data_IF_571974709237
#
_entry.id   IF_571974709237
#
_cell.length_a   1.000
_cell.length_b   1.000
_cell.length_c   1.000
_cell.angle_alpha   90.00
_cell.angle_beta   90.00
_cell.angle_gamma   90.00
#
_symmetry.space_group_name_H-M   'P 1'
#
loop_
_entity.id
_entity.type
_entity.pdbx_description
1 polymer ?
#
# COMPACT_ATOMS: atom_id res chain seq x y z
N UNK A 1 -38.83 7.80 47.72
CA UNK A 1 -39.14 7.62 46.40
C UNK A 1 -38.75 8.68 45.57
N UNK A 2 -38.04 8.37 44.18
CA UNK A 2 -37.99 9.28 43.05
C UNK A 2 -36.56 10.27 43.70
N UNK A 3 -35.57 10.14 43.05
CA UNK A 3 -34.44 10.18 41.94
C UNK A 3 -35.11 11.41 40.86
N UNK A 4 -34.15 12.28 40.51
CA UNK A 4 -34.02 13.03 39.72
C UNK A 4 -32.39 12.99 39.00
N UNK A 5 -32.12 12.55 38.37
CA UNK A 5 -30.22 12.31 37.61
C UNK A 5 -30.15 13.92 37.20
N UNK A 6 -29.19 14.67 37.55
CA UNK A 6 -28.99 15.56 36.62
C UNK A 6 -27.56 14.78 35.51
N UNK A 7 -28.32 14.98 34.45
CA UNK A 7 -27.81 14.26 33.09
C UNK A 7 -26.90 15.55 32.64
N UNK A 8 -25.41 14.81 32.95
CA UNK A 8 -24.20 15.69 32.09
C UNK A 8 -24.02 15.03 30.93
N UNK A 9 -23.62 15.97 29.53
CA UNK A 9 -23.50 15.43 28.38
C UNK A 9 -21.88 14.83 28.20
N UNK A 10 -21.61 14.12 27.16
CA UNK A 10 -20.07 13.93 27.13
C UNK A 10 -19.25 13.08 27.89
N UNK A 11 -19.40 11.89 28.48
CA UNK A 11 -18.26 10.74 28.51
C UNK A 11 -17.87 10.01 27.32
N UNK A 12 -16.66 10.88 26.93
CA UNK A 12 -15.89 9.96 26.47
C UNK A 12 -15.82 8.42 25.80
N UNK A 13 -15.99 8.35 24.03
CA UNK A 13 -16.22 7.40 23.47
C UNK A 13 -14.50 7.28 22.78
N UNK A 14 -13.70 7.99 23.22
CA UNK A 14 -12.21 7.60 22.81
C UNK A 14 -11.56 6.93 23.90
N UNK A 15 -10.47 5.98 23.56
CA UNK A 15 -9.34 5.51 23.95
C UNK A 15 -9.70 4.65 25.16
N UNK A 16 -11.13 3.75 25.41
CA UNK A 16 -11.22 2.04 25.79
C UNK A 16 -10.75 0.94 25.50
N UNK A 17 -9.72 0.71 24.53
CA UNK A 17 -9.32 -0.53 24.30
C UNK A 17 -7.93 -0.61 25.00
N UNK A 18 -7.61 -1.26 25.99
CA UNK A 18 -6.54 -1.38 26.59
C UNK A 18 -5.86 -2.36 25.23
N UNK A 19 -4.55 -2.78 25.30
CA UNK A 19 -3.74 -3.46 24.59
C UNK A 19 -3.44 -4.45 24.55
N UNK A 20 -4.37 -4.79 25.15
CA UNK A 20 -3.85 -6.40 25.85
C UNK A 20 -4.79 -7.95 25.49
N UNK A 21 -4.67 -8.22 24.10
CA UNK A 21 -4.87 -9.21 23.38
C UNK A 21 -3.70 -10.44 23.31
N UNK A 22 -3.22 -11.20 23.76
CA UNK A 22 -2.01 -11.86 23.06
C UNK A 22 -1.92 -12.14 21.74
N UNK A 23 -1.21 -11.58 21.38
CA UNK A 23 0.34 -11.85 20.37
C UNK A 23 -0.16 -13.05 19.01
N UNK A 24 -1.20 -12.56 18.72
CA UNK A 24 -1.36 -13.04 16.87
C UNK A 24 -0.98 -12.18 16.11
N UNK A 25 0.34 -12.32 15.29
CA UNK A 25 0.56 -11.43 14.24
C UNK A 25 -0.14 -12.60 13.24
N UNK A 26 -1.37 -11.65 12.81
CA UNK A 26 -2.01 -11.87 11.61
C UNK A 26 -1.11 -11.94 10.08
N UNK A 27 -1.44 -12.80 9.53
CA UNK A 27 -0.43 -12.98 7.99
C UNK A 27 -1.16 -11.67 7.24
N UNK A 28 -0.68 -10.62 6.84
CA UNK A 28 -1.06 -9.84 5.68
C UNK A 28 -0.66 -10.37 4.36
N UNK A 29 -1.42 -10.34 3.36
CA UNK A 29 -1.77 -11.00 2.41
C UNK A 29 -2.25 -10.15 1.27
N UNK A 30 -1.17 -9.85 0.74
CA UNK A 30 -1.65 -9.29 -0.80
C UNK A 30 -1.31 -9.75 -2.29
N UNK A 31 -2.52 -10.04 -2.67
CA UNK A 31 -2.24 -10.37 -4.47
C UNK A 31 -2.16 -9.13 -5.27
N UNK A 32 -1.24 -8.51 -6.11
CA UNK A 32 -1.11 -7.99 -6.81
C UNK A 32 -2.14 -8.31 -8.24
N UNK A 33 -2.94 -7.75 -9.19
CA UNK A 33 -3.93 -8.23 -10.09
C UNK A 33 -3.32 -6.99 -11.59
N UNK A 34 -3.37 -8.04 -12.36
CA UNK A 34 -3.31 -6.76 -13.78
C UNK A 34 -4.35 -5.97 -13.88
N UNK A 35 -5.91 -6.46 -13.32
CA UNK A 35 -7.22 -5.42 -13.63
C UNK A 35 -8.01 -5.84 -12.54
N UNK A 36 -9.37 -4.69 -13.08
CA UNK A 36 -10.09 -4.41 -11.58
C UNK A 36 -10.59 -6.15 -11.60
N UNK A 37 -11.70 -6.69 -10.28
CA UNK A 37 -11.76 -7.67 -9.54
C UNK A 37 -12.96 -7.46 -8.71
N UNK A 38 -14.49 -7.56 -8.93
CA UNK A 38 -15.40 -7.74 -8.32
C UNK A 38 -14.97 -8.44 -6.68
N UNK A 39 -14.67 -7.56 -5.57
CA UNK A 39 -14.00 -8.26 -4.23
C UNK A 39 -15.53 -8.66 -3.81
N UNK A 40 -17.00 -8.09 -3.90
CA UNK A 40 -17.88 -8.88 -3.38
C UNK A 40 -17.92 -10.22 -3.89
N UNK A 41 -17.74 -10.22 -5.08
CA UNK A 41 -17.85 -12.10 -5.91
C UNK A 41 -16.43 -12.87 -5.40
N UNK A 42 -15.77 -12.31 -4.04
CA UNK A 42 -14.63 -13.13 -3.93
C UNK A 42 -15.28 -13.51 -2.39
N UNK A 43 -15.95 -12.67 -1.44
CA UNK A 43 -16.10 -12.66 -0.02
C UNK A 43 -16.75 -11.42 0.30
N UNK A 44 -16.98 -11.18 1.83
CA UNK A 44 -17.21 -10.07 2.63
C UNK A 44 -16.08 -8.96 2.73
N UNK A 45 -16.18 -7.61 1.19
CA UNK A 45 -15.57 -6.37 1.23
C UNK A 45 -15.19 -5.62 2.31
N UNK A 46 -14.05 -5.55 3.06
CA UNK A 46 -13.57 -4.77 4.09
C UNK A 46 -14.41 -3.25 3.76
N UNK A 47 -14.23 -2.82 5.42
CA UNK A 47 -14.21 -1.61 5.52
C UNK A 47 -13.32 -1.06 5.79
N UNK A 48 -13.33 0.48 5.98
CA UNK A 48 -12.24 1.51 6.17
C UNK A 48 -13.02 2.68 6.66
N UNK A 49 -13.07 3.49 8.20
CA UNK A 49 -13.29 4.67 8.77
C UNK A 49 -12.44 5.43 7.79
N UNK A 50 -13.18 6.65 7.24
CA UNK A 50 -12.72 7.72 6.33
C UNK A 50 -13.60 8.82 7.31
N UNK A 51 -13.28 10.33 7.50
CA UNK A 51 -13.93 11.10 7.92
C UNK A 51 -15.13 10.85 8.93
N UNK A 52 -14.96 10.14 9.74
CA UNK A 52 -15.95 9.42 10.68
C UNK A 52 -17.20 8.38 9.56
N UNK A 53 -16.46 8.23 8.41
CA UNK A 53 -17.68 7.54 7.88
C UNK A 53 -16.62 5.85 7.66
N UNK A 54 -18.33 4.89 7.86
CA UNK A 54 -17.78 3.62 7.47
C UNK A 54 -17.99 3.79 5.86
N UNK A 55 -16.57 3.77 5.24
CA UNK A 55 -16.31 3.39 3.30
C UNK A 55 -16.31 1.63 3.19
N UNK A 56 -16.60 1.52 1.57
CA UNK A 56 -15.89 0.34 1.49
C UNK A 56 -14.10 0.39 1.08
N UNK A 57 -13.69 -0.72 1.48
CA UNK A 57 -12.36 -0.89 1.86
C UNK A 57 -11.76 -1.21 -0.04
N UNK A 58 -10.83 0.01 -0.99
CA UNK A 58 -10.87 -0.46 -2.20
C UNK A 58 -10.24 -2.02 -2.59
N UNK A 59 -9.80 -2.72 -1.50
CA UNK A 59 -8.56 -3.86 -2.16
C UNK A 59 -9.03 -5.02 -1.13
N UNK A 60 -9.32 -4.56 0.06
CA UNK A 60 -9.57 -5.58 1.20
C UNK A 60 -10.86 -6.37 1.15
N UNK A 61 -10.58 -7.80 0.82
CA UNK A 61 -11.57 -8.98 1.39
C UNK A 61 -11.73 -9.87 2.46
N UNK A 62 -12.80 -10.43 2.98
CA UNK A 62 -12.43 -11.46 3.95
C UNK A 62 -13.51 -12.75 3.34
N UNK A 63 -12.61 -13.66 3.19
CA UNK A 63 -12.17 -15.03 2.53
C UNK A 63 -13.11 -15.97 3.99
N UNK A 64 -13.32 -15.57 4.89
CA UNK A 64 -13.63 -16.31 6.27
C UNK A 64 -15.03 -15.20 6.67
N UNK A 65 -15.92 -15.78 7.77
CA UNK A 65 -16.83 -15.43 8.08
C UNK A 65 -16.49 -14.35 9.23
N UNK A 66 -17.16 -12.74 8.85
CA UNK A 66 -17.14 -11.93 9.97
C UNK A 66 -18.35 -10.80 9.78
N UNK A 67 -18.64 -9.82 10.61
CA UNK A 67 -19.87 -9.66 10.59
C UNK A 67 -20.31 -8.45 9.42
N UNK A 68 -20.98 -8.85 9.44
CA UNK A 68 -21.72 -8.18 8.05
C UNK A 68 -22.86 -7.22 7.85
N UNK A 69 -22.62 -5.73 7.62
CA UNK A 69 -24.10 -5.01 7.46
C UNK A 69 -24.80 -5.50 6.56
N UNK A 70 -26.01 -5.27 6.99
CA UNK A 70 -26.89 -5.89 6.36
C UNK A 70 -27.25 -5.09 4.56
N UNK A 71 -27.01 -4.13 5.04
CA UNK A 71 -27.72 -2.51 4.24
C UNK A 71 -26.75 -2.64 3.03
N UNK A 72 -25.26 -2.42 2.96
CA UNK A 72 -24.48 -2.22 2.31
C UNK A 72 -23.92 -4.08 1.86
N UNK A 73 -23.95 -5.07 2.90
CA UNK A 73 -23.19 -6.24 2.14
C UNK A 73 -21.69 -6.12 2.52
N UNK A 74 -20.95 -4.92 2.95
CA UNK A 74 -19.82 -5.18 3.39
C UNK A 74 -19.17 -5.50 5.20
N UNK A 75 -18.50 -5.67 5.44
CA UNK A 75 -18.17 -5.61 6.82
C UNK A 75 -18.39 -4.29 8.06
N UNK A 76 -18.85 -4.73 9.00
CA UNK A 76 -19.82 -3.94 9.91
C UNK A 76 -18.41 -3.19 10.66
N UNK A 77 -17.45 -3.92 10.61
CA UNK A 77 -15.83 -3.16 11.06
C UNK A 77 -14.93 -2.78 10.38
N UNK A 78 -14.35 -1.19 10.89
CA UNK A 78 -13.42 -0.87 10.32
C UNK A 78 -12.47 -2.35 10.23
N UNK A 79 -11.27 -2.01 9.47
CA UNK A 79 -10.22 -3.23 9.08
C UNK A 79 -9.23 -2.83 10.45
N UNK A 80 -8.98 -2.11 10.93
CA UNK A 80 -8.13 -2.23 11.94
C UNK A 80 -8.68 -2.89 13.23
N UNK A 81 -9.79 -2.84 13.34
CA UNK A 81 -10.85 -3.15 14.41
C UNK A 81 -10.94 -4.60 14.08
N UNK A 82 -11.16 -5.41 13.08
CA UNK A 82 -11.18 -6.30 12.47
C UNK A 82 -10.01 -7.18 12.94
N UNK A 83 -8.85 -6.93 11.90
CA UNK A 83 -7.62 -7.19 12.30
C UNK A 83 -7.22 -7.48 13.79
N UNK A 84 -7.86 -6.48 14.78
CA UNK A 84 -7.86 -6.51 16.65
C UNK A 84 -8.42 -8.03 16.90
N UNK A 85 -9.42 -8.40 16.25
CA UNK A 85 -10.18 -9.14 16.87
C UNK A 85 -10.43 -10.31 15.98
N UNK A 86 -9.06 -10.93 15.61
CA UNK A 86 -8.50 -11.84 14.73
C UNK A 86 -8.65 -12.14 13.43
N UNK A 87 -9.38 -11.07 12.68
CA UNK A 87 -10.29 -11.60 11.48
C UNK A 87 -8.67 -11.02 10.32
N UNK A 88 -8.10 -12.17 9.69
CA UNK A 88 -7.14 -11.70 8.43
C UNK A 88 -8.08 -11.65 7.46
N UNK A 89 -7.48 -10.19 6.99
CA UNK A 89 -8.49 -9.86 5.50
C UNK A 89 -7.14 -10.57 4.39
N UNK A 90 -7.52 -10.40 2.84
CA UNK A 90 -6.96 -10.67 2.26
C UNK A 90 -6.79 -9.32 0.87
N UNK A 91 -5.55 -8.72 0.47
CA UNK A 91 -5.63 -7.62 -0.14
C UNK A 91 -5.67 -7.13 -1.65
N UNK A 92 -6.48 -7.24 -2.64
CA UNK A 92 -6.62 -7.49 -3.84
C UNK A 92 -6.29 -5.96 -4.81
N UNK A 93 -4.89 -5.85 -5.14
CA UNK A 93 -4.17 -4.97 -5.36
C UNK A 93 -3.97 -4.95 -6.73
N UNK A 94 -4.93 -3.70 -7.46
CA UNK A 94 -4.69 -3.32 -8.70
C UNK A 94 -3.35 -2.73 -8.92
N UNK A 95 -2.75 -3.61 -9.56
CA UNK A 95 -1.21 -2.93 -10.18
C UNK A 95 -1.09 -3.26 -11.87
N UNK A 96 -1.69 -2.14 -12.47
CA UNK A 96 -1.21 -1.73 -13.82
C UNK A 96 0.03 -2.33 -14.23
N UNK A 97 1.21 -2.36 -13.36
CA UNK A 97 2.79 -2.24 -14.46
C UNK A 97 2.58 -3.86 -14.78
N UNK A 98 2.04 -4.59 -14.36
CA UNK A 98 1.78 -6.36 -14.52
C UNK A 98 1.19 -6.09 -16.07
N UNK A 99 0.37 -5.36 -16.30
CA UNK A 99 -0.41 -5.51 -17.48
C UNK A 99 0.33 -4.92 -19.25
N UNK A 100 1.56 -4.89 -18.80
CA UNK A 100 1.99 -4.16 -19.88
C UNK A 100 2.50 -5.46 -20.33
N UNK A 101 3.26 -6.93 -19.56
CA UNK A 101 3.82 -8.24 -19.74
C UNK A 101 2.39 -8.89 -20.23
N UNK A 102 3.00 -9.96 -21.49
CA UNK A 102 2.18 -10.83 -21.81
C UNK A 102 2.44 -12.10 -20.94
N UNK A 103 3.44 -12.64 -20.17
CA UNK A 103 3.29 -13.69 -19.74
C UNK A 103 4.70 -13.42 -18.16
N UNK A 104 4.78 -14.36 -17.48
CA UNK A 104 5.31 -14.16 -15.95
C UNK A 104 7.18 -14.31 -16.66
N UNK A 105 7.23 -15.04 -17.92
CA UNK A 105 8.44 -15.39 -18.01
C UNK A 105 9.17 -13.58 -18.74
N UNK A 106 8.15 -13.18 -19.77
CA UNK A 106 8.57 -11.88 -20.01
C UNK A 106 8.71 -10.93 -18.63
N UNK A 107 8.40 -10.89 -18.17
CA UNK A 107 8.45 -10.18 -16.64
C UNK A 107 9.97 -10.58 -16.30
N UNK A 108 10.25 -11.98 -16.42
CA UNK A 108 11.60 -12.42 -15.95
C UNK A 108 12.38 -12.18 -16.89
N UNK A 109 12.44 -11.60 -17.92
CA UNK A 109 13.10 -11.45 -19.15
C UNK A 109 13.95 -9.89 -18.46
N UNK A 110 13.04 -9.20 -18.13
CA UNK A 110 13.40 -7.82 -18.08
C UNK A 110 13.77 -7.38 -16.46
N UNK A 111 13.26 -8.15 -15.81
CA UNK A 111 13.52 -8.59 -14.10
C UNK A 111 15.10 -8.71 -14.28
N UNK A 112 15.85 -10.09 -15.49
CA UNK A 112 16.95 -10.33 -15.48
C UNK A 112 18.00 -9.62 -16.13
N UNK A 113 17.55 -8.71 -16.96
CA UNK A 113 18.07 -7.33 -17.25
C UNK A 113 18.45 -6.13 -16.76
N UNK A 114 17.80 -5.99 -15.95
CA UNK A 114 17.72 -4.90 -14.78
C UNK A 114 18.97 -5.67 -13.76
N UNK A 115 19.04 -6.62 -13.22
CA UNK A 115 19.90 -7.37 -13.01
C UNK A 115 21.39 -7.43 -13.52
N UNK A 116 21.22 -7.17 -14.69
CA UNK A 116 22.69 -7.52 -15.75
C UNK A 116 23.19 -5.81 -15.79
N UNK A 117 22.52 -4.80 -15.04
CA UNK A 117 22.67 -3.45 -15.45
C UNK A 117 21.75 -2.21 -16.42
N UNK A 118 20.49 -3.12 -16.96
CA UNK A 118 20.15 -2.32 -17.32
C UNK A 118 18.86 -1.37 -16.81
N UNK A 119 19.47 -1.15 -15.92
CA UNK A 119 18.55 0.46 -15.19
C UNK A 119 18.09 1.08 -16.05
N UNK A 120 16.74 1.98 -16.19
CA UNK A 120 16.29 3.21 -16.47
C UNK A 120 16.26 4.14 -15.77
N UNK A 121 17.60 4.49 -15.39
CA UNK A 121 18.00 5.61 -14.57
C UNK A 121 17.01 7.32 -15.00
N UNK A 122 17.73 7.53 -16.68
CA UNK A 122 17.13 8.55 -17.15
C UNK A 122 15.74 8.81 -17.24
N UNK A 123 14.89 7.84 -17.44
CA UNK A 123 13.65 7.82 -17.63
C UNK A 123 12.81 7.77 -16.17
N UNK A 124 13.32 7.57 -15.29
CA UNK A 124 12.60 7.80 -13.86
C UNK A 124 12.73 9.59 -14.27
N UNK A 125 13.45 10.00 -14.58
CA UNK A 125 13.68 11.90 -14.51
C UNK A 125 13.03 12.38 -15.46
N UNK A 126 12.24 11.42 -16.39
CA UNK A 126 11.77 11.84 -17.92
C UNK A 126 10.32 12.20 -17.38
N UNK A 127 9.80 13.66 -17.32
CA UNK A 127 8.38 14.46 -17.12
C UNK A 127 7.34 13.54 -17.88
N UNK A 128 7.84 13.05 -18.96
CA UNK A 128 6.56 12.28 -19.61
C UNK A 128 5.77 11.53 -19.39
N UNK A 129 6.58 10.39 -18.52
CA UNK A 129 6.02 9.53 -17.32
C UNK A 129 5.48 9.66 -16.46
N UNK A 130 5.20 11.07 -15.99
CA UNK A 130 4.29 11.76 -14.63
C UNK A 130 3.33 12.79 -15.26
N UNK A 131 3.32 13.56 -16.69
CA UNK A 131 2.28 14.31 -17.34
C UNK A 131 1.62 13.53 -17.88
N UNK A 132 1.79 12.86 -18.73
CA UNK A 132 1.31 11.77 -20.32
C UNK A 132 0.74 10.61 -19.56
N UNK A 133 0.73 10.20 -20.90
CA UNK A 133 0.23 9.08 -21.01
C UNK A 133 1.00 7.94 -21.81
N UNK A 134 1.51 6.69 -20.99
CA UNK A 134 1.72 6.12 -19.73
C UNK A 134 2.45 6.66 -18.95
N UNK A 135 1.83 6.13 -17.29
CA UNK A 135 2.11 6.91 -15.86
C UNK A 135 3.22 6.33 -15.68
N UNK A 136 4.12 6.41 -14.83
CA UNK A 136 4.57 5.55 -14.30
C UNK A 136 3.61 4.72 -12.75
N UNK A 137 3.28 3.58 -12.70
CA UNK A 137 2.06 3.03 -11.77
C UNK A 137 2.81 3.75 -10.08
N UNK A 138 1.92 4.34 -9.21
CA UNK A 138 1.67 4.53 -8.30
C UNK A 138 3.07 5.50 -7.92
N UNK A 139 3.81 5.95 -8.59
CA UNK A 139 4.77 7.37 -8.87
C UNK A 139 4.80 8.22 -9.45
N UNK A 140 3.43 8.44 -10.54
CA UNK A 140 3.44 9.20 -11.33
C UNK A 140 2.57 10.56 -10.72
N UNK A 141 2.09 11.03 -9.23
CA UNK A 141 2.17 11.72 -8.68
C UNK A 141 3.20 12.54 -7.73
N UNK A 142 4.19 11.85 -8.01
CA UNK A 142 5.39 12.03 -6.76
C UNK A 142 6.49 12.58 -7.66
N UNK A 143 6.58 12.65 -8.34
CA UNK A 143 8.18 13.40 -9.64
C UNK A 143 8.79 14.57 -8.33
N UNK A 144 7.96 15.31 -7.77
CA UNK A 144 8.60 16.19 -6.89
C UNK A 144 9.77 15.57 -6.15
N UNK A 145 9.21 14.08 -5.18
CA UNK A 145 10.52 13.03 -4.39
C UNK A 145 11.26 13.11 -5.45
N UNK A 146 10.69 12.10 -6.57
CA UNK A 146 12.11 11.60 -7.75
C UNK A 146 13.03 12.12 -8.15
N UNK A 147 12.80 13.79 -8.59
CA UNK A 147 13.65 14.31 -8.35
C UNK A 147 14.84 15.05 -7.41
N UNK A 148 13.96 15.12 -6.29
CA UNK A 148 14.55 14.98 -4.84
C UNK A 148 15.60 14.02 -4.96
N UNK A 149 15.57 12.63 -5.32
CA UNK A 149 16.17 11.73 -4.96
C UNK A 149 16.19 10.56 -6.42
N UNK A 150 17.13 11.09 -6.97
CA UNK A 150 16.77 10.58 -8.37
C UNK A 150 17.32 8.92 -8.05
N UNK A 151 16.61 7.82 -8.43
CA UNK A 151 17.11 6.78 -8.51
C UNK A 151 17.87 5.91 -9.65
N UNK A 152 18.63 5.29 -8.81
CA UNK A 152 20.13 4.45 -9.55
C UNK A 152 19.78 3.38 -9.69
N UNK A 153 18.82 2.39 -8.57
CA UNK A 153 18.91 1.47 -8.36
C UNK A 153 17.13 1.03 -8.10
N UNK A 154 17.13 -0.47 -8.26
CA UNK A 154 15.45 -0.92 -7.54
C UNK A 154 15.77 -0.56 -5.97
N UNK A 155 17.00 -0.42 -5.19
CA UNK A 155 17.20 -0.65 -3.88
C UNK A 155 16.48 1.08 -4.30
N UNK A 156 17.05 2.38 -4.48
CA UNK A 156 16.77 3.50 -4.47
C UNK A 156 14.71 3.72 -5.06
N UNK A 157 14.61 2.99 -5.74
CA UNK A 157 13.01 2.85 -6.32
C UNK A 157 11.94 2.64 -5.17
N UNK A 158 12.65 1.44 -3.93
CA UNK A 158 12.27 0.70 -2.93
C UNK A 158 11.91 1.73 -2.29
N UNK A 159 13.12 2.64 -1.94
CA UNK A 159 13.26 3.96 -0.53
C UNK A 159 12.21 4.91 -1.18
N UNK A 160 11.77 5.32 -2.39
CA UNK A 160 10.97 5.90 -3.04
C UNK A 160 9.66 5.71 -2.38
N UNK A 161 9.34 4.70 -2.77
CA UNK A 161 8.20 3.88 -2.27
C UNK A 161 7.44 3.76 -0.81
N UNK A 162 8.90 3.82 -0.16
CA UNK A 162 8.50 3.85 1.36
C UNK A 162 8.32 5.62 1.55
N UNK A 163 9.14 6.33 0.91
CA UNK A 163 8.97 7.52 1.50
C UNK A 163 7.53 7.88 1.36
N UNK A 164 7.17 7.83 0.70
CA UNK A 164 5.41 8.32 -0.02
C UNK A 164 4.87 8.06 0.49
N UNK A 165 4.89 7.59 1.44
CA UNK A 165 3.79 6.45 2.69
C UNK A 165 3.92 7.31 4.16
N UNK A 166 3.00 8.03 4.17
CA UNK A 166 2.63 8.82 5.42
C UNK A 166 3.66 8.40 7.01
N UNK A 167 4.07 7.38 7.60
CA UNK A 167 4.70 7.27 8.04
C UNK A 167 6.21 7.27 8.33
N UNK A 168 6.58 7.23 6.68
CA UNK A 168 8.20 7.50 6.32
C UNK A 168 7.89 8.94 6.00
N UNK A 169 7.11 9.82 5.63
CA UNK A 169 7.62 11.19 5.61
C UNK A 169 8.29 11.79 6.00
N UNK A 170 8.45 11.99 7.57
CA UNK A 170 9.51 12.52 8.58
C UNK A 170 10.98 12.47 8.17
N UNK A 171 11.31 11.46 7.37
CA UNK A 171 12.58 11.24 6.51
C UNK A 171 13.26 12.14 5.17
N UNK A 172 12.32 12.75 4.89
CA UNK A 172 11.93 13.26 3.76
C UNK A 172 13.12 14.57 4.24
N UNK A 173 14.23 14.89 3.28
CA UNK A 173 15.15 16.18 3.46
C UNK A 173 16.80 15.36 3.99
N UNK A 174 16.67 14.13 4.61
CA UNK A 174 17.52 13.91 4.43
C UNK A 174 18.50 13.15 3.65
N UNK A 175 20.18 12.98 3.88
CA UNK A 175 20.56 12.21 2.41
C UNK A 175 20.04 11.22 2.10
N UNK A 176 20.00 10.29 1.22
CA UNK A 176 19.43 9.32 0.56
C UNK A 176 20.02 8.01 1.58
N UNK A 177 20.95 7.95 2.27
CA UNK A 177 22.27 6.95 2.59
C UNK A 177 22.07 7.10 3.98
N UNK A 178 21.37 8.16 4.45
CA UNK A 178 20.65 8.23 5.93
C UNK A 178 19.55 7.39 5.95
N UNK A 179 18.63 8.09 5.04
CA UNK A 179 17.39 7.39 4.71
C UNK A 179 17.40 5.87 4.59
N UNK A 180 18.26 5.12 3.99
CA UNK A 180 18.43 3.78 3.48
C UNK A 180 18.94 2.86 5.02
N UNK A 181 19.64 3.49 5.77
CA UNK A 181 19.96 3.16 7.08
C UNK A 181 18.58 3.24 8.23
N UNK A 182 17.55 3.76 7.75
CA UNK A 182 16.28 4.99 8.97
C UNK A 182 15.22 4.22 8.38
N UNK A 183 15.12 4.03 7.37
CA UNK A 183 13.51 3.51 6.64
C UNK A 183 13.30 2.15 6.62
N UNK A 184 13.83 1.44 7.25
CA UNK A 184 13.44 -0.14 7.52
C UNK A 184 13.97 -0.17 8.65
N UNK A 185 14.18 0.30 9.67
CA UNK A 185 14.61 0.21 11.07
C UNK A 185 13.11 0.40 11.71
N UNK A 186 12.62 -0.08 12.80
CA UNK A 186 11.80 0.15 13.47
C UNK A 186 12.05 1.13 14.59
N UNK A 187 10.84 1.89 14.73
CA UNK A 187 11.17 3.12 15.67
C UNK A 187 9.29 3.26 16.43
N UNK A 188 8.57 2.97 16.26
CA UNK A 188 7.74 3.15 16.73
C UNK A 188 6.54 1.53 16.74
N UNK A 189 5.67 1.29 17.84
CA UNK A 189 4.79 0.03 17.71
C UNK A 189 3.31 1.21 16.78
N UNK A 190 3.36 0.04 15.86
CA UNK A 190 2.42 0.59 14.28
C UNK A 190 2.31 0.14 13.17
N UNK A 191 1.50 0.12 12.39
CA UNK A 191 1.60 -0.13 10.36
C UNK A 191 2.85 0.37 10.22
N UNK A 192 3.30 -1.17 9.45
CA UNK A 192 5.04 -0.80 8.97
C UNK A 192 4.40 -1.11 7.18
N UNK A 193 5.17 -0.31 6.27
CA UNK A 193 5.39 -0.60 4.86
C UNK A 193 6.23 -1.57 4.99
N UNK A 194 5.82 -2.85 4.67
CA UNK A 194 7.14 -3.95 4.80
C UNK A 194 8.20 -3.64 3.70
N UNK A 195 9.44 -4.00 4.12
CA UNK A 195 10.86 -4.03 3.24
C UNK A 195 10.69 -4.64 1.63
N UNK A 196 10.59 -6.08 2.20
CA UNK A 196 9.84 -6.86 0.56
C UNK A 196 8.60 -6.64 0.13
N UNK A 197 7.56 -5.77 0.50
CA UNK A 197 6.22 -5.02 -0.36
C UNK A 197 6.95 -4.04 -1.17
N UNK A 198 7.82 -3.32 -0.68
CA UNK A 198 8.66 -1.75 -1.25
C UNK A 198 9.09 -2.26 -1.96
N UNK A 199 10.14 -3.22 -2.03
CA UNK A 199 10.94 -4.44 -3.32
C UNK A 199 10.47 -4.74 -4.58
N UNK A 200 9.11 -5.16 -4.01
CA UNK A 200 8.35 -6.22 -5.05
C UNK A 200 7.68 -4.91 -6.08
N UNK A 201 7.17 -4.15 -5.59
CA UNK A 201 6.83 -2.65 -6.64
C UNK A 201 7.70 -2.31 -7.08
N UNK A 202 8.97 -1.97 -6.38
CA UNK A 202 10.24 -1.10 -7.22
C UNK A 202 10.24 -1.80 -8.50
N UNK A 203 10.34 -3.41 -8.03
CA UNK A 203 11.20 -4.18 -9.50
C UNK A 203 10.25 -4.13 -9.86
N UNK A 204 8.74 -4.03 -9.94
CA UNK A 204 7.46 -4.59 -11.14
C UNK A 204 7.21 -2.96 -11.56
N UNK A 205 7.71 -2.06 -11.11
CA UNK A 205 7.56 -0.72 -11.87
C UNK A 205 8.85 -0.23 -13.13
N UNK A 206 10.23 -0.81 -11.92
CA UNK A 206 11.73 -0.22 -12.85
C UNK A 206 11.39 -1.57 -13.87
N UNK A 207 10.59 -2.94 -13.63
CA UNK A 207 10.50 -3.69 -15.09
C UNK A 207 9.68 -2.88 -16.16
N UNK A 208 8.55 -2.12 -15.42
CA UNK A 208 7.35 -1.89 -16.51
C UNK A 208 8.05 -0.66 -17.78
N UNK A 209 8.81 0.61 -16.24
CA UNK A 209 9.68 1.22 -17.32
C UNK A 209 10.44 0.89 -18.41
N UNK A 210 11.47 -0.31 -18.35
CA UNK A 210 12.20 -0.92 -19.14
C UNK A 210 11.68 -1.51 -20.23
N UNK A 211 10.69 -2.12 -20.08
CA UNK A 211 9.59 -2.59 -21.11
C UNK A 211 8.54 -1.40 -21.88
N UNK A 212 8.58 -0.05 -21.50
CA UNK A 212 7.95 1.02 -21.98
C UNK A 212 8.84 2.16 -23.09
N UNK A 213 10.30 1.98 -22.68
CA UNK A 213 11.60 2.50 -23.16
C UNK A 213 11.20 1.96 -24.43
N UNK A 214 11.51 0.43 -24.28
CA UNK A 214 12.11 -0.37 -25.18
C UNK A 214 11.04 -0.75 -26.69
N UNK A 215 9.39 -0.56 -25.79
CA UNK A 215 8.10 -0.39 -26.83
C UNK A 215 7.89 0.85 -27.08
N UNK A 216 8.27 1.89 -26.83
CA UNK A 216 7.96 3.31 -27.62
C UNK A 216 8.91 3.81 -27.55
N UNK A 217 9.89 3.98 -27.26
CA UNK A 217 11.27 4.87 -27.53
C UNK A 217 11.86 5.41 -28.97
#
# INVERSE_FOLDING_TARGET
MQNEGQIHPEADLADGFSKEAPGVTLPDVDFDLSGPIGLSEIGTVASIIRDNELLRHPSGVYVSRVPVDPVTGQCSLDHHRAEHLGYPKVDLLVNRSYAAFRSTDELAEYVNRIYAGEFPAEHFLDPKYYEGEPRIPQLYRHYDMVLRYPPKSVDDVAILFALIRPACRHLVGLPIEEIAQRIWVEKTKGYRYKKSAAYGVALGVTAWLLHEVESHG
#
